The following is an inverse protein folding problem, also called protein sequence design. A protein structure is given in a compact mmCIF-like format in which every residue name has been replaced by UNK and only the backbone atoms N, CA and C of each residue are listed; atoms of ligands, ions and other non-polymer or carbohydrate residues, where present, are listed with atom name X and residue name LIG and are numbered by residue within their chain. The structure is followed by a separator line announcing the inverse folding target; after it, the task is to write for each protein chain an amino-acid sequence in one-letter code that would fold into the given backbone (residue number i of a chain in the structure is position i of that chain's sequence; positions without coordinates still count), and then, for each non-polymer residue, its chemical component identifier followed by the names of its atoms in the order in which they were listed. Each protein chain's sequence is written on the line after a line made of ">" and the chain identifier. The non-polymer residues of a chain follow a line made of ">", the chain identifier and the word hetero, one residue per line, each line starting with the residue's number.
data_IF_687687413358
#
_entry.id   IF_687687413358
#
_cell.length_a   1.000
_cell.length_b   1.000
_cell.length_c   1.000
_cell.angle_alpha   90.00
_cell.angle_beta   90.00
_cell.angle_gamma   90.00
#
_symmetry.space_group_name_H-M   'P 1'
#
loop_
_entity.id
_entity.type
_entity.pdbx_description
1 polymer ?
#
# COMPACT_ATOMS: atom_id res chain seq x y z
N UNK A 1 -40.96 -28.15 47.83
CA UNK A 1 -39.73 -27.72 48.01
C UNK A 1 -38.27 -27.70 47.61
N UNK A 2 -38.36 -29.13 47.18
CA UNK A 2 -37.27 -29.50 46.19
C UNK A 2 -37.38 -29.42 45.02
N UNK A 3 -38.04 -28.84 44.03
CA UNK A 3 -38.21 -28.63 42.52
C UNK A 3 -38.08 -27.47 42.24
N UNK A 4 -38.57 -26.39 43.18
CA UNK A 4 -38.18 -24.78 43.27
C UNK A 4 -36.21 -24.35 43.25
N UNK A 5 -36.10 -25.12 44.10
CA UNK A 5 -34.58 -24.98 43.86
C UNK A 5 -33.83 -25.34 42.63
N UNK A 6 -34.41 -26.11 41.97
CA UNK A 6 -33.58 -26.46 40.16
C UNK A 6 -33.87 -25.41 39.39
N UNK A 7 -35.49 -24.98 39.77
CA UNK A 7 -35.41 -24.35 38.60
C UNK A 7 -34.78 -22.46 38.95
N UNK A 8 -34.63 -22.04 39.87
CA UNK A 8 -33.70 -21.13 40.83
C UNK A 8 -32.36 -21.04 40.26
N UNK A 9 -31.28 -21.91 40.29
CA UNK A 9 -30.03 -22.71 39.84
C UNK A 9 -30.06 -22.64 37.86
N UNK A 10 -31.01 -22.77 37.42
CA UNK A 10 -30.99 -23.14 35.76
C UNK A 10 -31.09 -21.49 35.45
N UNK A 11 -31.49 -20.44 36.28
CA UNK A 11 -32.09 -19.10 35.32
C UNK A 11 -30.65 -17.98 36.09
N UNK A 12 -30.22 -18.32 37.46
CA UNK A 12 -28.60 -17.90 37.39
C UNK A 12 -27.94 -18.12 36.40
N UNK A 13 -27.37 -19.06 35.67
CA UNK A 13 -26.50 -19.90 34.90
C UNK A 13 -26.51 -18.77 33.32
N UNK A 14 -27.97 -18.63 33.21
CA UNK A 14 -27.89 -18.24 31.89
C UNK A 14 -27.41 -16.73 31.60
N UNK A 15 -27.37 -16.09 32.77
CA UNK A 15 -27.02 -14.53 33.00
C UNK A 15 -25.36 -14.17 32.78
N UNK A 16 -24.31 -15.43 32.60
CA UNK A 16 -23.03 -15.20 32.85
C UNK A 16 -22.13 -15.51 31.70
N UNK A 17 -22.75 -15.31 30.64
CA UNK A 17 -22.29 -15.50 28.77
C UNK A 17 -22.05 -13.97 28.30
N UNK A 18 -22.45 -12.66 28.50
CA UNK A 18 -22.64 -11.73 28.34
C UNK A 18 -21.86 -10.15 28.87
N UNK A 19 -20.77 -10.59 29.06
CA UNK A 19 -19.73 -9.91 29.34
C UNK A 19 -18.71 -9.88 29.47
N UNK A 20 -18.02 -10.28 28.11
CA UNK A 20 -16.37 -9.63 27.42
C UNK A 20 -16.33 -8.37 26.80
N UNK A 21 -16.87 -7.39 28.22
CA UNK A 21 -16.60 -5.80 27.95
C UNK A 21 -14.99 -5.73 27.68
N UNK A 22 -13.92 -5.68 26.55
CA UNK A 22 -13.26 -5.21 26.12
C UNK A 22 -12.58 -3.87 26.67
N UNK A 23 -11.66 -3.99 27.59
CA UNK A 23 -10.79 -3.05 28.50
C UNK A 23 -10.12 -2.19 27.47
N UNK A 24 -10.91 -0.79 26.68
CA UNK A 24 -10.35 0.60 25.68
C UNK A 24 -9.56 0.60 27.20
N UNK A 25 -8.31 0.69 26.21
CA UNK A 25 -7.09 1.56 26.63
C UNK A 25 -7.08 2.83 25.89
N UNK A 26 -7.72 3.86 26.13
CA UNK A 26 -8.05 5.32 25.37
C UNK A 26 -6.34 5.17 25.44
N UNK A 27 -5.72 6.07 23.77
CA UNK A 27 -4.98 5.89 23.23
C UNK A 27 -4.60 5.64 21.56
N UNK A 28 -5.15 6.64 20.95
CA UNK A 28 -5.06 7.18 19.61
C UNK A 28 -5.48 5.77 18.15
N UNK A 29 -6.35 6.90 17.89
CA UNK A 29 -6.93 6.91 16.31
C UNK A 29 -8.05 5.71 16.23
N UNK A 30 -9.07 5.73 16.44
CA UNK A 30 -10.24 4.89 15.95
C UNK A 30 -10.39 5.04 14.29
N UNK A 31 -9.88 3.60 13.07
CA UNK A 31 -10.39 3.61 12.27
C UNK A 31 -11.27 2.78 12.78
N UNK A 32 -12.94 3.32 12.54
CA UNK A 32 -14.08 2.91 12.50
C UNK A 32 -14.77 3.37 11.29
N UNK A 33 -14.56 2.82 9.88
CA UNK A 33 -15.12 3.60 8.81
C UNK A 33 -14.64 2.33 7.70
N UNK A 34 -16.34 1.32 8.19
CA UNK A 34 -16.89 0.20 7.22
C UNK A 34 -17.11 1.22 6.09
N UNK A 35 -16.25 1.10 5.17
CA UNK A 35 -16.14 1.89 3.21
C UNK A 35 -15.87 0.10 2.45
N UNK A 36 -16.99 -0.22 2.71
CA UNK A 36 -17.29 -1.80 1.56
C UNK A 36 -16.63 -1.18 0.65
N UNK A 37 -15.69 -1.55 -0.34
CA UNK A 37 -14.62 -1.39 -1.59
C UNK A 37 -14.30 -0.55 -1.80
N UNK A 38 -12.94 0.26 -0.92
CA UNK A 38 -11.63 0.78 -1.35
C UNK A 38 -10.80 0.25 -0.61
N UNK A 39 -10.36 -0.71 -1.07
CA UNK A 39 -8.52 -1.27 -0.49
C UNK A 39 -7.94 -0.06 -0.23
N UNK A 40 -7.01 -0.05 0.60
CA UNK A 40 -5.72 0.89 0.35
C UNK A 40 -5.37 0.79 -0.02
N UNK A 41 -4.17 2.35 -1.18
CA UNK A 41 -3.15 1.89 -1.86
C UNK A 41 -1.87 2.42 -1.25
N UNK A 42 -1.34 1.27 -1.03
CA UNK A 42 0.18 1.63 -1.23
C UNK A 42 1.26 2.42 -2.25
N UNK A 43 1.75 2.72 -1.71
CA UNK A 43 2.99 3.45 -2.66
C UNK A 43 4.50 3.23 -2.08
N UNK A 44 5.29 2.45 -2.66
CA UNK A 44 6.73 2.10 -2.40
C UNK A 44 8.01 3.27 -3.31
N UNK A 45 8.07 4.53 -2.98
CA UNK A 45 8.66 5.79 -3.55
C UNK A 45 10.21 4.95 -3.57
N UNK A 46 11.27 5.03 -4.49
CA UNK A 46 12.73 4.46 -4.37
C UNK A 46 13.83 5.71 -3.07
N UNK A 47 13.28 6.93 -3.46
CA UNK A 47 13.77 7.94 -2.33
C UNK A 47 12.98 9.39 -2.38
N UNK A 48 12.69 10.14 -1.43
CA UNK A 48 12.54 11.14 -1.54
C UNK A 48 13.19 12.51 -1.35
N UNK A 49 15.04 12.31 -1.68
CA UNK A 49 16.17 12.94 -1.33
C UNK A 49 15.74 13.53 -2.80
N UNK A 50 15.10 12.95 -3.67
CA UNK A 50 15.22 13.67 -5.03
C UNK A 50 13.62 13.97 -5.44
N UNK A 51 13.69 15.70 -5.47
CA UNK A 51 12.30 16.55 -5.53
C UNK A 51 11.68 16.02 -6.98
N UNK A 52 12.05 15.25 -8.00
CA UNK A 52 11.21 14.31 -9.20
C UNK A 52 9.98 13.24 -8.25
N UNK A 53 10.64 12.76 -7.50
CA UNK A 53 10.12 11.60 -6.63
C UNK A 53 9.21 12.21 -5.14
N UNK A 54 9.82 13.26 -4.99
CA UNK A 54 8.53 14.66 -4.25
C UNK A 54 7.68 14.59 -4.75
N UNK A 55 7.72 15.27 -5.58
CA UNK A 55 6.52 16.03 -6.81
C UNK A 55 5.64 14.90 -7.13
N UNK A 56 5.83 13.57 -7.52
CA UNK A 56 5.14 12.14 -8.09
C UNK A 56 4.60 11.66 -6.51
N UNK A 57 4.99 11.75 -5.44
CA UNK A 57 4.60 11.30 -4.30
C UNK A 57 3.43 12.32 -3.75
N UNK A 58 3.88 13.51 -3.83
CA UNK A 58 2.14 15.13 -3.44
C UNK A 58 1.45 14.65 -4.93
N UNK A 59 1.75 14.39 -6.47
CA UNK A 59 0.62 14.36 -6.77
C UNK A 59 -0.56 13.17 -6.83
N UNK A 60 0.30 12.10 -6.43
CA UNK A 60 -0.55 11.00 -6.14
C UNK A 60 -1.37 11.39 -4.13
N UNK A 61 -0.82 11.75 -3.37
CA UNK A 61 -1.68 12.18 -2.61
C UNK A 61 -2.42 13.00 -2.54
N UNK A 62 -2.56 14.15 -3.38
CA UNK A 62 -3.36 15.14 -3.82
C UNK A 62 -4.64 14.26 -4.67
N UNK A 63 -4.33 13.46 -5.13
CA UNK A 63 -5.60 12.26 -6.03
C UNK A 63 -6.12 11.53 -5.21
N UNK A 64 -5.11 11.06 -4.88
CA UNK A 64 -5.74 10.34 -3.31
C UNK A 64 -6.56 10.77 -2.65
N UNK A 65 -6.73 11.55 -1.68
CA UNK A 65 -7.35 12.74 -1.10
C UNK A 65 -8.52 13.53 -1.71
N UNK A 66 -8.91 13.85 -3.09
CA UNK A 66 -9.89 14.12 -4.02
C UNK A 66 -10.62 12.95 -4.26
N UNK A 67 -10.03 11.67 -4.22
CA UNK A 67 -10.85 10.58 -4.41
C UNK A 67 -11.55 9.96 -3.57
N UNK A 68 -10.86 10.63 -1.97
CA UNK A 68 -11.39 9.84 -0.88
C UNK A 68 -10.49 8.35 -0.61
N UNK A 69 -9.36 7.96 -1.52
CA UNK A 69 -8.95 7.00 -1.14
C UNK A 69 -7.53 6.89 -0.07
N UNK A 70 -7.70 5.49 0.65
CA UNK A 70 -6.33 6.08 1.73
C UNK A 70 -5.03 5.30 0.92
N UNK A 71 -3.97 6.64 0.87
CA UNK A 71 -3.19 6.32 0.44
C UNK A 71 -1.63 6.07 1.81
N UNK A 72 -0.98 5.47 1.38
CA UNK A 72 0.27 4.85 2.07
C UNK A 72 1.56 4.87 1.94
N UNK A 73 2.52 5.84 1.78
CA UNK A 73 3.45 5.99 0.85
C UNK A 73 4.62 5.19 2.27
N UNK A 74 5.94 4.89 1.55
CA UNK A 74 6.94 4.24 1.76
C UNK A 74 7.74 4.63 1.43
N UNK A 75 9.30 5.61 1.84
CA UNK A 75 9.85 5.88 1.16
C UNK A 75 11.40 4.60 1.44
N UNK A 76 11.74 4.25 0.37
CA UNK A 76 13.01 3.49 0.97
C UNK A 76 14.66 3.74 1.24
N UNK A 77 14.63 5.11 0.43
CA UNK A 77 15.84 5.80 1.03
C UNK A 77 16.86 5.50 -0.05
N UNK A 78 16.36 4.97 -1.06
CA UNK A 78 17.84 4.75 -1.96
C UNK A 78 17.99 2.96 -1.50
N UNK A 79 17.77 2.12 -1.01
CA UNK A 79 17.92 0.94 -0.12
C UNK A 79 17.38 0.20 -0.65
N UNK A 80 17.43 -1.02 -1.61
CA UNK A 80 16.84 -1.78 -2.41
C UNK A 80 16.05 -3.05 -1.53
N UNK A 81 17.39 -3.30 -0.44
CA UNK A 81 16.31 -4.34 1.25
C UNK A 81 15.49 -3.71 1.51
N UNK A 82 15.60 -2.29 1.93
CA UNK A 82 14.58 -1.59 2.53
C UNK A 82 13.23 -1.78 1.64
N UNK A 83 13.39 -1.59 0.52
CA UNK A 83 12.23 -1.50 -0.15
C UNK A 83 11.21 -2.60 -0.57
N UNK A 84 12.30 -4.05 -0.46
CA UNK A 84 11.77 -4.99 -0.12
C UNK A 84 10.68 -5.47 1.14
N UNK A 85 11.22 -4.93 2.00
CA UNK A 85 10.60 -5.06 3.52
C UNK A 85 9.65 -3.99 3.62
N UNK A 86 9.59 -2.86 3.08
CA UNK A 86 8.44 -1.37 2.76
C UNK A 86 7.22 -2.41 2.04
N UNK A 87 7.33 -2.99 1.20
CA UNK A 87 6.66 -3.62 0.08
C UNK A 87 6.12 -4.96 0.96
N UNK A 88 6.80 -5.52 1.46
CA UNK A 88 5.71 -6.62 2.24
C UNK A 88 5.50 -6.15 3.94
N UNK A 89 5.40 -4.95 3.79
CA UNK A 89 4.70 -4.36 5.05
C UNK A 89 3.63 -3.83 4.68
N UNK A 90 3.09 -3.13 3.06
CA UNK A 90 2.10 -2.89 2.90
C UNK A 90 1.14 -4.04 1.82
N UNK A 91 2.03 -4.98 1.81
CA UNK A 91 0.94 -6.65 1.23
C UNK A 91 0.53 -6.87 2.89
N UNK A 92 1.54 -6.70 3.60
CA UNK A 92 0.76 -7.42 5.42
C UNK A 92 -0.54 -6.23 5.84
N UNK A 93 -0.82 -4.86 5.70
CA UNK A 93 -1.43 -4.08 5.48
C UNK A 93 -2.79 -4.49 4.76
N UNK A 94 -2.54 -5.35 4.04
CA UNK A 94 -3.60 -5.78 2.82
C UNK A 94 -3.93 -4.64 1.63
N UNK A 95 -3.31 -3.98 1.55
CA UNK A 95 -3.69 -2.91 0.15
C UNK A 95 -4.35 -3.46 -0.95
N UNK A 96 -4.74 -2.65 -1.42
CA UNK A 96 -5.88 -3.45 -2.51
C UNK A 96 -4.93 -3.13 -3.92
N UNK A 97 -3.78 -2.12 -3.78
CA UNK A 97 -3.08 -1.54 -5.07
C UNK A 97 -1.54 -1.10 -4.70
N UNK A 98 -0.65 -1.71 -5.07
CA UNK A 98 0.45 -1.23 -5.27
C UNK A 98 0.77 -0.46 -6.11
N UNK A 99 1.96 0.71 -5.56
CA UNK A 99 2.55 1.58 -6.80
C UNK A 99 3.76 1.65 -6.43
N UNK A 100 4.43 0.93 -7.32
CA UNK A 100 6.30 0.83 -7.01
C UNK A 100 7.03 1.65 -8.08
N UNK A 101 7.78 2.39 -7.58
CA UNK A 101 9.09 3.38 -8.19
C UNK A 101 10.22 2.18 -7.95
N UNK A 102 10.91 1.33 -8.43
CA UNK A 102 11.80 0.41 -8.06
C UNK A 102 13.17 1.42 -7.91
N UNK A 103 13.73 1.11 -6.60
CA UNK A 103 15.19 1.39 -6.28
C UNK A 103 16.13 0.40 -7.26
N UNK A 104 15.57 -0.68 -7.48
CA UNK A 104 16.48 -1.68 -8.29
C UNK A 104 15.03 -2.48 -9.14
N UNK A 105 15.33 -2.43 -10.59
CA UNK A 105 14.49 -3.00 -11.17
C UNK A 105 14.63 -4.71 -11.10
N UNK A 106 15.47 -5.16 -10.53
CA UNK A 106 15.71 -6.44 -10.03
C UNK A 106 15.44 -7.02 -8.88
N UNK A 107 16.12 -6.35 -8.14
CA UNK A 107 16.05 -6.65 -6.87
C UNK A 107 14.55 -6.31 -5.87
N UNK A 108 13.62 -5.52 -6.89
CA UNK A 108 12.34 -5.38 -6.33
C UNK A 108 11.27 -6.68 -6.39
N UNK A 109 11.61 -7.42 -7.94
CA UNK A 109 11.02 -8.48 -8.36
C UNK A 109 10.49 -9.28 -7.37
N UNK A 110 11.04 -9.91 -6.49
CA UNK A 110 10.29 -11.20 -5.20
C UNK A 110 9.49 -10.47 -4.78
N UNK A 111 9.22 -9.42 -4.17
CA UNK A 111 8.55 -8.70 -3.08
C UNK A 111 7.29 -8.23 -4.30
N UNK A 112 7.17 -7.70 -4.98
CA UNK A 112 6.16 -7.42 -6.30
C UNK A 112 5.26 -8.53 -7.10
N UNK A 113 6.84 -9.89 -6.96
CA UNK A 113 5.68 -11.01 -7.20
C UNK A 113 4.95 -11.89 -6.39
N UNK A 114 5.29 -11.76 -4.98
CA UNK A 114 4.56 -11.77 -3.54
C UNK A 114 3.06 -10.87 -3.78
N UNK A 115 3.20 -9.79 -4.54
CA UNK A 115 1.95 -8.95 -4.18
C UNK A 115 1.00 -9.18 -5.48
N UNK A 116 1.87 -9.70 -6.54
CA UNK A 116 0.74 -9.69 -7.71
C UNK A 116 0.22 -11.13 -7.51
N UNK A 117 0.50 -12.64 -6.84
CA UNK A 117 0.49 -13.73 -6.04
C UNK A 117 -0.51 -13.73 -5.05
N UNK A 118 -1.07 -12.41 -4.31
CA UNK A 118 -1.69 -12.76 -3.32
C UNK A 118 -2.98 -11.57 -4.25
N UNK A 119 -3.37 -11.12 -5.38
CA UNK A 119 -4.46 -10.66 -6.41
C UNK A 119 -4.20 -8.70 -5.97
N UNK A 120 -3.09 -8.32 -5.24
CA UNK A 120 -2.96 -6.88 -5.12
C UNK A 120 -2.41 -6.48 -6.61
N UNK A 121 -3.11 -4.98 -7.19
CA UNK A 121 -3.03 -5.06 -8.17
C UNK A 121 -1.33 -4.14 -8.45
N UNK A 122 -0.95 -4.08 -9.31
CA UNK A 122 0.60 -3.86 -8.85
C UNK A 122 0.25 -2.47 -10.52
N UNK A 123 1.11 -1.49 -10.07
CA UNK A 123 1.29 -0.16 -11.07
C UNK A 123 2.97 0.48 -10.55
N UNK A 124 3.77 -0.13 -11.48
CA UNK A 124 5.37 0.30 -11.81
C UNK A 124 5.24 1.52 -12.21
N UNK A 125 5.86 2.70 -11.62
CA UNK A 125 6.24 3.94 -12.19
C UNK A 125 7.84 4.75 -12.51
N UNK A 126 8.03 4.83 -13.59
CA UNK A 126 9.40 5.48 -14.09
C UNK A 126 10.30 4.39 -14.00
N UNK A 127 10.51 3.63 -13.47
CA UNK A 127 11.46 2.02 -13.71
C UNK A 127 10.35 0.79 -13.85
N UNK A 128 10.77 0.13 -14.84
CA UNK A 128 9.80 -1.50 -14.71
C UNK A 128 10.45 -2.33 -13.75
N UNK A 129 9.70 -3.06 -13.31
CA UNK A 129 10.25 -4.24 -12.54
C UNK A 129 10.49 -5.32 -13.55
N UNK A 130 11.69 -5.78 -13.72
CA UNK A 130 12.10 -7.37 -14.58
C UNK A 130 11.75 -8.30 -14.05
N UNK A 131 11.09 -9.03 -14.94
CA UNK A 131 10.38 -10.38 -14.47
C UNK A 131 9.63 -10.90 -14.26
N UNK A 132 8.36 -9.27 -13.74
CA UNK A 132 7.09 -9.53 -12.92
C UNK A 132 6.11 -9.08 -14.13
N UNK A 133 5.43 -9.68 -14.88
CA UNK A 133 4.04 -9.19 -15.47
C UNK A 133 3.62 -8.36 -14.47
N UNK A 134 3.10 -6.66 -14.62
CA UNK A 134 2.94 -5.86 -13.51
C UNK A 134 0.85 -5.28 -14.19
N UNK A 135 0.47 -4.83 -13.79
CA UNK A 135 -0.93 -4.41 -14.18
C UNK A 135 -0.60 -2.96 -15.33
N UNK A 136 0.23 -2.18 -15.27
CA UNK A 136 0.42 -1.18 -15.57
C UNK A 136 1.65 -0.42 -15.31
N UNK A 137 2.59 -0.53 -16.29
CA UNK A 137 3.45 0.49 -16.57
C UNK A 137 3.45 2.04 -16.77
N UNK A 138 4.16 2.71 -16.07
CA UNK A 138 3.84 4.46 -16.55
C UNK A 138 5.52 4.89 -16.90
N UNK A 139 6.08 5.14 -17.21
CA UNK A 139 7.12 5.44 -17.88
C UNK A 139 7.18 6.47 -18.66
N UNK A 140 8.29 7.78 -19.03
CA UNK A 140 8.53 8.33 -20.16
C UNK A 140 9.32 7.49 -20.94
N UNK A 141 8.89 8.04 -22.44
CA UNK A 141 10.00 7.26 -23.32
C UNK A 141 10.94 8.46 -23.44
N UNK A 142 12.15 8.00 -22.54
CA UNK A 142 13.77 8.49 -22.31
C UNK A 142 14.43 8.34 -23.92
N UNK A 143 13.76 7.31 -24.42
CA UNK A 143 15.08 7.04 -25.57
C UNK A 143 14.43 8.18 -26.69
N UNK A 144 13.56 8.23 -26.96
CA UNK A 144 12.49 9.46 -28.08
C UNK A 144 12.97 11.16 -27.33
N UNK A 145 12.88 10.86 -26.13
CA UNK A 145 13.50 12.44 -25.62
C UNK A 145 14.59 12.34 -25.88
N UNK A 146 15.63 11.87 -25.42
CA UNK A 146 17.55 12.00 -26.09
C UNK A 146 17.20 12.35 -27.65
N UNK A 147 16.77 11.12 -28.32
CA UNK A 147 16.81 11.71 -29.67
C UNK A 147 15.92 13.07 -30.11
N UNK A 148 15.09 13.49 -29.80
CA UNK A 148 14.75 14.73 -30.18
C UNK A 148 15.59 15.60 -29.47
N UNK A 149 16.26 15.62 -28.33
CA UNK A 149 17.56 16.89 -27.94
C UNK A 149 18.26 16.70 -28.89
N UNK A 150 18.88 15.44 -29.01
CA UNK A 150 19.92 15.29 -30.16
C UNK A 150 19.89 15.98 -31.40
N UNK A 151 18.47 15.41 -32.50
CA UNK A 151 18.52 16.26 -33.10
C UNK A 151 18.43 17.53 -33.35
N UNK A 152 17.47 18.49 -32.60
CA UNK A 152 17.69 19.80 -32.24
C UNK A 152 18.95 20.51 -31.61
N UNK A 153 19.68 19.78 -31.19
CA UNK A 153 21.04 20.28 -31.20
C UNK A 153 22.26 19.91 -32.70
N UNK A 154 21.72 19.20 -33.54
CA UNK A 154 22.55 19.00 -34.70
C UNK A 154 22.31 20.37 -35.36
N UNK A 155 20.46 20.08 -35.40
CA UNK A 155 20.08 21.75 -36.49
C UNK A 155 20.88 22.94 -35.84
N UNK A 156 20.85 23.05 -34.89
CA UNK A 156 21.74 24.19 -34.56
C UNK A 156 23.17 24.67 -34.64
N UNK A 157 24.07 23.30 -35.14
CA UNK A 157 25.52 23.97 -35.49
C UNK A 157 25.57 22.91 -36.96
#
# INVERSE_FOLDING_TARGET
>A
MKKIIGLLLAVTMMFALGGCNAITIDGEGELSGENSGSGAVGFSVSTLNNPFFVSLSEGAKAEAEKQGVKLVVVDAGDDAAKQTNDIEDLISRNVSVLIVNPVDSDAVAPAVQNAVSKGIKVISVDRVVNGVEVDCQIASDNAAGAKMATEYLVELI
#
